data_IF_944379657135
#
_entry.id   IF_944379657135
#
_cell.length_a   1.000
_cell.length_b   1.000
_cell.length_c   1.000
_cell.angle_alpha   90.00
_cell.angle_beta   90.00
_cell.angle_gamma   90.00
#
_symmetry.space_group_name_H-M   'P 1'
#
loop_
_entity.id
_entity.type
_entity.pdbx_description
1 polymer ?
#
# COMPACT_ATOMS: atom_id res chain seq x y z
N UNK A 1 -26.48 76.34 -6.67
CA UNK A 1 -27.62 76.39 -6.52
C UNK A 1 -27.81 74.98 -5.88
N UNK A 2 -28.34 74.33 -4.26
CA UNK A 2 -28.76 75.37 -3.01
C UNK A 2 -28.25 73.79 -2.38
N UNK A 3 -27.84 74.41 -0.99
CA UNK A 3 -26.98 73.85 0.50
C UNK A 3 -28.70 73.48 0.68
N UNK A 4 -28.79 72.17 1.56
CA UNK A 4 -29.52 72.03 2.98
C UNK A 4 -28.51 70.93 3.64
N UNK A 5 -28.00 71.44 4.65
CA UNK A 5 -27.62 71.09 5.86
C UNK A 5 -28.62 71.29 7.04
N UNK A 6 -28.69 70.23 8.37
CA UNK A 6 -29.46 70.13 9.29
C UNK A 6 -28.08 69.43 10.44
N UNK A 7 -27.46 70.24 11.83
CA UNK A 7 -27.31 69.19 12.46
C UNK A 7 -28.14 69.30 13.67
N UNK A 8 -27.70 68.43 14.94
CA UNK A 8 -28.51 68.70 16.39
C UNK A 8 -29.23 67.03 16.64
N UNK A 9 -28.95 66.27 17.46
CA UNK A 9 -28.16 66.13 18.96
C UNK A 9 -28.18 64.93 19.66
N UNK A 10 -27.24 64.97 20.68
CA UNK A 10 -27.19 63.60 21.53
C UNK A 10 -27.73 63.75 22.31
N UNK A 11 -28.69 62.69 22.85
CA UNK A 11 -29.48 62.21 24.10
C UNK A 11 -29.38 61.47 24.54
N UNK A 12 -29.05 61.00 25.80
CA UNK A 12 -29.11 59.46 26.32
C UNK A 12 -29.61 59.59 26.81
N UNK A 13 -30.86 58.58 26.63
CA UNK A 13 -32.01 57.61 26.96
C UNK A 13 -31.53 56.36 28.22
N UNK A 14 -31.28 56.03 29.11
CA UNK A 14 -30.91 54.40 30.05
C UNK A 14 -32.40 53.58 29.75
N UNK A 15 -32.81 53.33 29.47
CA UNK A 15 -34.09 51.94 29.35
C UNK A 15 -33.37 50.84 29.92
N UNK A 16 -33.66 50.13 30.90
CA UNK A 16 -33.74 48.86 31.41
C UNK A 16 -34.41 48.01 30.78
N UNK A 17 -34.28 47.00 30.22
CA UNK A 17 -34.99 45.70 29.70
C UNK A 17 -34.43 44.51 29.88
N UNK A 18 -35.07 43.95 31.19
CA UNK A 18 -35.48 42.54 31.39
C UNK A 18 -35.01 41.52 30.51
N UNK A 19 -33.93 40.50 31.42
CA UNK A 19 -33.72 39.40 30.91
C UNK A 19 -34.71 38.97 30.84
N UNK A 20 -34.84 38.15 29.65
CA UNK A 20 -36.10 36.77 29.36
C UNK A 20 -35.21 35.49 29.33
N UNK A 21 -34.89 34.79 30.18
CA UNK A 21 -34.70 33.66 30.55
C UNK A 21 -35.07 32.67 28.72
N UNK A 22 -33.98 32.00 27.90
CA UNK A 22 -34.44 31.32 27.20
C UNK A 22 -33.77 30.11 27.52
N UNK A 23 -33.94 29.03 27.30
CA UNK A 23 -33.53 28.06 28.31
C UNK A 23 -32.49 26.82 27.35
N UNK A 24 -31.57 26.08 28.17
CA UNK A 24 -30.89 25.54 28.05
C UNK A 24 -30.97 24.40 26.64
N UNK A 25 -29.49 24.69 26.18
CA UNK A 25 -29.12 23.48 25.45
C UNK A 25 -28.45 23.48 25.99
N UNK A 26 -28.26 21.73 26.76
CA UNK A 26 -27.60 21.54 27.43
C UNK A 26 -26.98 20.20 26.48
N UNK A 27 -26.01 20.46 25.74
CA UNK A 27 -25.09 19.41 25.05
C UNK A 27 -24.38 18.68 26.41
N UNK A 28 -24.40 17.48 26.78
CA UNK A 28 -23.97 16.27 27.68
C UNK A 28 -22.62 16.83 27.55
N UNK A 29 -22.05 17.76 28.00
CA UNK A 29 -20.43 17.70 28.43
C UNK A 29 -20.34 16.48 29.32
N UNK A 30 -19.91 15.86 29.23
CA UNK A 30 -19.35 14.74 30.35
C UNK A 30 -18.87 15.02 31.24
N UNK A 31 -19.31 14.90 32.63
CA UNK A 31 -18.27 15.52 33.62
C UNK A 31 -16.66 15.03 33.41
N UNK A 32 -15.80 15.63 33.05
CA UNK A 32 -14.84 14.58 32.64
C UNK A 32 -13.97 15.13 34.33
N UNK A 33 -13.87 14.45 34.82
CA UNK A 33 -12.79 14.81 36.51
C UNK A 33 -11.36 15.89 35.95
N UNK A 34 -11.03 16.76 36.38
CA UNK A 34 -9.95 17.83 35.98
C UNK A 34 -8.82 17.29 36.14
N UNK A 35 -8.30 16.21 36.27
CA UNK A 35 -7.17 15.33 36.52
C UNK A 35 -7.18 14.31 35.00
N UNK A 36 -8.13 13.69 34.47
CA UNK A 36 -8.61 13.60 33.03
C UNK A 36 -8.56 14.24 32.13
N UNK A 37 -8.66 15.94 32.26
CA UNK A 37 -8.66 16.65 31.52
C UNK A 37 -7.14 17.66 31.07
N UNK A 38 -6.32 16.82 30.24
CA UNK A 38 -4.87 17.62 29.78
C UNK A 38 -4.81 17.63 28.59
N UNK A 39 -4.08 17.70 27.41
CA UNK A 39 -4.01 17.69 26.51
C UNK A 39 -2.76 16.42 26.17
N UNK A 40 -1.86 15.86 27.21
CA UNK A 40 -1.47 14.70 27.11
C UNK A 40 -0.63 14.39 28.59
N UNK A 41 -0.52 12.99 28.68
CA UNK A 41 -0.07 12.25 29.60
C UNK A 41 1.34 11.65 29.45
N UNK A 42 2.06 11.82 30.41
CA UNK A 42 3.45 11.26 30.12
C UNK A 42 3.31 10.07 31.23
N UNK A 43 3.84 8.80 30.68
CA UNK A 43 3.57 7.43 31.64
C UNK A 43 4.53 6.65 31.47
N UNK A 44 5.72 6.74 32.53
CA UNK A 44 7.39 5.99 32.73
C UNK A 44 7.05 4.46 33.73
N UNK A 45 5.97 5.12 34.53
CA UNK A 45 6.18 3.46 35.63
C UNK A 45 4.39 3.78 35.74
N UNK A 46 4.11 2.43 36.70
CA UNK A 46 3.17 2.31 37.30
C UNK A 46 2.06 3.43 38.25
N UNK A 47 2.80 3.81 38.62
CA UNK A 47 3.33 4.91 39.86
C UNK A 47 2.17 6.24 38.84
N UNK A 48 2.80 6.38 37.59
CA UNK A 48 2.11 7.45 36.94
C UNK A 48 0.99 6.93 36.46
N UNK A 49 0.26 5.78 35.98
CA UNK A 49 -0.74 4.79 35.76
C UNK A 49 -1.96 5.03 36.67
N UNK A 50 -1.44 4.72 37.91
CA UNK A 50 -2.51 5.32 38.83
C UNK A 50 -2.95 6.47 39.02
N UNK A 51 -2.22 7.43 38.88
CA UNK A 51 -2.77 8.73 38.61
C UNK A 51 -4.49 8.91 37.82
N UNK A 52 -4.28 8.50 36.85
CA UNK A 52 -5.07 8.34 35.90
C UNK A 52 -6.04 6.67 35.62
N UNK A 53 -5.69 5.74 35.82
CA UNK A 53 -6.54 4.68 36.11
C UNK A 53 -7.81 4.40 36.32
N UNK A 54 -8.52 5.63 37.26
CA UNK A 54 -9.76 5.91 37.91
C UNK A 54 -10.50 6.61 36.38
N UNK A 55 -10.09 7.05 35.60
CA UNK A 55 -10.61 7.88 34.78
C UNK A 55 -11.64 7.37 33.65
N UNK A 56 -13.28 7.80 33.54
CA UNK A 56 -13.29 7.22 32.64
C UNK A 56 -13.02 7.38 30.84
N UNK A 57 -13.16 8.79 30.87
CA UNK A 57 -12.39 9.78 29.68
C UNK A 57 -11.52 10.44 30.00
N UNK A 58 -10.45 10.78 28.88
CA UNK A 58 -9.47 10.89 28.90
C UNK A 58 -9.48 11.87 27.77
N UNK A 59 -9.25 13.15 28.14
CA UNK A 59 -9.88 14.36 27.30
C UNK A 59 -8.30 14.67 26.22
N UNK A 60 -7.12 14.01 26.56
CA UNK A 60 -6.45 13.97 25.44
C UNK A 60 -5.60 12.68 25.60
N UNK A 61 -4.03 12.84 24.90
CA UNK A 61 -3.40 11.70 24.52
C UNK A 61 -2.66 11.37 25.47
N UNK A 62 -2.77 9.86 25.48
CA UNK A 62 -1.55 8.81 26.69
C UNK A 62 -0.35 8.75 26.02
N UNK A 63 0.48 8.87 26.23
CA UNK A 63 2.09 8.57 25.97
C UNK A 63 2.63 7.77 26.99
N UNK A 64 2.64 6.77 26.56
CA UNK A 64 3.38 5.45 27.44
C UNK A 64 5.02 5.26 26.91
N UNK A 65 5.86 5.74 27.72
CA UNK A 65 7.16 5.06 26.81
C UNK A 65 8.34 5.12 28.29
N UNK A 66 9.44 3.97 27.66
CA UNK A 66 9.87 3.40 29.13
C UNK A 66 9.86 3.05 29.99
N UNK A 67 7.97 2.06 29.69
CA UNK A 67 7.51 1.68 30.98
C UNK A 67 8.46 0.54 31.36
N UNK A 68 8.23 0.61 32.79
CA UNK A 68 9.45 -0.37 33.45
C UNK A 68 8.73 -1.73 33.90
N UNK A 69 7.54 -2.09 34.19
CA UNK A 69 6.92 -3.17 34.44
C UNK A 69 6.25 -4.30 33.76
N UNK A 70 6.60 -5.30 33.69
CA UNK A 70 5.76 -6.57 33.15
C UNK A 70 4.89 -6.54 32.37
N UNK A 71 3.69 -5.78 33.45
CA UNK A 71 1.95 -5.72 32.84
C UNK A 71 2.06 -3.97 32.89
N UNK A 72 1.20 -3.95 31.98
CA UNK A 72 0.39 -2.70 31.37
C UNK A 72 -1.34 -2.54 31.64
N UNK A 73 -1.77 -2.36 32.70
CA UNK A 73 -3.20 -2.05 32.61
C UNK A 73 -3.62 -0.48 33.05
N UNK A 74 -4.38 -0.39 31.90
CA UNK A 74 -5.74 1.17 31.73
C UNK A 74 -6.68 0.90 32.43
N UNK A 75 -6.85 0.00 33.45
CA UNK A 75 -7.97 0.41 34.28
C UNK A 75 -9.33 0.29 34.14
N UNK A 76 -9.90 1.46 34.30
CA UNK A 76 -11.23 1.92 34.06
C UNK A 76 -11.44 3.25 33.03
N UNK A 77 -10.65 3.38 32.25
CA UNK A 77 -10.68 3.92 30.88
C UNK A 77 -11.06 3.21 29.58
N UNK A 78 -12.44 3.95 29.49
CA UNK A 78 -13.53 3.56 28.57
C UNK A 78 -12.71 4.22 26.75
N UNK A 79 -12.60 5.95 27.33
CA UNK A 79 -12.19 6.55 26.06
C UNK A 79 -10.87 7.18 26.22
N UNK A 80 -10.47 7.35 25.08
CA UNK A 80 -8.88 8.58 25.01
C UNK A 80 -9.81 9.03 23.73
N UNK A 81 -9.87 10.65 24.00
CA UNK A 81 -10.06 11.71 23.14
C UNK A 81 -9.31 11.68 22.15
N UNK A 82 -7.61 11.50 22.52
CA UNK A 82 -6.60 11.73 21.24
C UNK A 82 -5.92 10.46 20.97
N UNK A 83 -4.58 10.30 21.48
CA UNK A 83 -3.90 9.26 20.74
C UNK A 83 -3.35 8.51 22.14
N UNK A 84 -3.26 6.70 21.98
CA UNK A 84 -2.81 6.03 23.18
C UNK A 84 -1.22 5.62 22.12
N UNK A 85 -0.18 5.77 22.74
CA UNK A 85 1.12 5.13 22.24
C UNK A 85 1.97 4.98 23.26
N UNK A 86 2.76 3.36 23.15
CA UNK A 86 3.16 3.18 24.04
C UNK A 86 4.64 2.45 22.78
N UNK A 87 5.60 2.97 23.74
CA UNK A 87 6.47 3.06 23.03
C UNK A 87 8.07 2.76 23.89
N UNK A 88 8.98 1.71 22.96
CA UNK A 88 9.94 1.52 24.09
C UNK A 88 10.22 1.23 25.30
N UNK A 89 9.08 0.33 25.80
CA UNK A 89 8.78 -0.61 26.57
C UNK A 89 9.07 -1.66 26.69
N UNK A 90 10.19 -2.21 26.72
CA UNK A 90 11.25 -3.36 26.05
C UNK A 90 10.95 -4.39 27.55
N UNK A 91 10.58 -4.07 29.05
CA UNK A 91 9.85 -4.90 29.85
C UNK A 91 8.30 -5.49 30.16
N UNK A 92 7.79 -4.87 29.50
CA UNK A 92 5.48 -5.04 28.48
C UNK A 92 5.80 -6.09 28.60
N UNK A 93 5.32 -7.35 29.06
CA UNK A 93 4.95 -8.26 28.70
C UNK A 93 3.38 -8.42 28.19
N UNK A 94 2.67 -7.96 28.47
CA UNK A 94 1.52 -7.92 28.83
C UNK A 94 0.21 -6.33 28.57
N UNK A 95 -0.42 -5.95 28.03
CA UNK A 95 -1.66 -4.90 27.93
C UNK A 95 -2.58 -5.26 27.92
N UNK A 96 -3.40 -4.45 29.15
CA UNK A 96 -4.43 -4.79 29.46
C UNK A 96 -5.35 -3.70 29.43
N UNK A 97 -6.52 -3.36 28.30
CA UNK A 97 -7.45 -2.44 28.69
C UNK A 97 -8.85 -3.19 28.32
N UNK A 98 -9.22 -3.58 29.94
CA UNK A 98 -10.90 -4.57 29.87
C UNK A 98 -11.82 -3.55 29.38
N UNK A 99 -11.50 -2.00 29.85
CA UNK A 99 -13.17 -1.32 29.49
C UNK A 99 -13.17 -0.44 28.29
N UNK A 100 -11.70 -0.19 27.45
CA UNK A 100 -11.19 0.81 26.34
C UNK A 100 -12.11 0.52 25.69
N UNK A 101 -13.31 1.35 25.29
CA UNK A 101 -14.27 1.10 23.76
C UNK A 101 -13.47 2.32 22.97
N UNK A 102 -12.91 3.14 22.87
CA UNK A 102 -12.56 4.32 21.71
C UNK A 102 -11.19 4.19 22.29
N UNK A 103 -10.83 5.20 21.03
CA UNK A 103 -9.93 5.54 20.75
C UNK A 103 -10.08 6.64 19.72
N UNK A 104 -10.04 7.96 19.66
CA UNK A 104 -10.41 9.11 18.68
C UNK A 104 -9.54 9.44 18.03
N UNK A 105 -7.94 9.45 18.39
CA UNK A 105 -6.70 9.14 17.74
C UNK A 105 -6.09 8.46 17.35
N UNK A 106 -5.07 8.07 16.95
CA UNK A 106 -3.74 6.72 16.75
C UNK A 106 -3.67 5.92 18.03
N UNK A 107 -3.84 4.41 17.41
CA UNK A 107 -3.26 3.54 18.44
C UNK A 107 -1.80 3.09 18.25
N UNK A 108 -0.79 3.61 18.81
CA UNK A 108 0.20 3.33 18.54
C UNK A 108 1.37 2.42 19.11
N UNK A 109 1.27 0.89 18.95
CA UNK A 109 2.68 0.19 19.77
C UNK A 109 3.58 0.13 19.21
N UNK A 110 4.86 0.21 19.62
CA UNK A 110 6.00 0.29 19.20
C UNK A 110 7.26 -0.05 20.00
N UNK A 111 8.34 -1.17 19.31
CA UNK A 111 9.20 -1.44 19.82
C UNK A 111 9.11 -1.85 21.25
N UNK A 112 8.44 -2.93 21.06
CA UNK A 112 7.66 -3.78 22.58
C UNK A 112 8.33 -5.10 22.38
N UNK A 113 9.66 -5.51 22.77
CA UNK A 113 10.29 -6.12 21.92
C UNK A 113 10.11 -7.67 23.40
N UNK A 114 9.37 -7.46 24.41
CA UNK A 114 8.95 -8.65 25.08
C UNK A 114 7.39 -8.30 25.22
N UNK A 115 6.62 -7.90 24.16
CA UNK A 115 5.10 -8.01 24.13
C UNK A 115 4.46 -9.55 23.92
N UNK A 116 4.08 -10.08 24.68
CA UNK A 116 3.67 -11.47 24.15
C UNK A 116 2.38 -11.21 23.72
N UNK A 117 1.63 -10.86 24.68
CA UNK A 117 0.08 -10.60 24.25
C UNK A 117 -0.56 -8.96 24.90
N UNK A 118 -1.80 -8.34 24.20
CA UNK A 118 -2.70 -7.34 24.38
C UNK A 118 -3.94 -7.75 24.18
N UNK A 119 -4.56 -7.07 25.31
CA UNK A 119 -5.89 -7.23 25.39
C UNK A 119 -7.01 -6.34 25.25
N UNK A 120 -7.65 -6.01 24.48
CA UNK A 120 -8.88 -4.79 23.97
C UNK A 120 -9.96 -5.05 23.90
N UNK A 121 -10.79 -6.41 24.85
CA UNK A 121 -11.63 -7.17 24.67
C UNK A 121 -12.71 -5.96 24.10
N UNK A 122 -13.28 -4.65 24.30
CA UNK A 122 -14.45 -4.10 24.17
C UNK A 122 -14.38 -2.29 23.24
N UNK A 123 -12.87 -3.11 22.33
CA UNK A 123 -12.47 -1.54 21.63
C UNK A 123 -12.98 -1.87 20.27
N UNK A 124 -13.76 -0.48 19.93
CA UNK A 124 -14.40 -0.61 18.84
C UNK A 124 -14.37 0.67 17.62
N UNK A 125 -13.70 1.62 18.50
CA UNK A 125 -13.39 3.07 17.46
C UNK A 125 -12.10 3.26 17.49
N UNK A 126 -11.23 2.87 16.12
CA UNK A 126 -9.72 3.96 16.45
C UNK A 126 -9.43 4.64 15.62
N UNK A 127 -8.60 5.21 15.40
CA UNK A 127 -8.69 6.34 13.64
C UNK A 127 -7.61 5.56 13.13
N UNK A 128 -6.24 5.53 13.88
CA UNK A 128 -5.39 4.54 12.87
C UNK A 128 -5.02 3.67 14.03
N UNK A 129 -4.35 2.10 13.54
CA UNK A 129 -3.28 1.52 13.77
C UNK A 129 -2.00 1.10 13.45
N UNK A 130 -1.37 1.41 14.59
CA UNK A 130 0.63 1.73 14.22
C UNK A 130 1.15 0.31 14.78
N UNK A 131 1.26 -0.54 14.94
CA UNK A 131 2.02 -1.79 15.10
C UNK A 131 3.43 -1.64 14.51
N UNK A 132 4.57 -1.88 15.35
CA UNK A 132 5.68 -1.49 14.47
C UNK A 132 6.71 -2.34 15.50
N UNK A 133 7.31 -3.47 15.10
CA UNK A 133 8.31 -4.29 15.96
C UNK A 133 8.10 -5.05 17.44
N UNK A 134 6.81 -6.02 17.34
CA UNK A 134 7.20 -6.35 18.04
C UNK A 134 7.08 -8.06 18.05
N UNK A 135 8.45 -8.26 18.19
CA UNK A 135 8.63 -9.60 17.51
C UNK A 135 8.28 -10.87 18.30
N UNK A 136 7.91 -10.96 19.42
CA UNK A 136 6.91 -12.17 20.24
C UNK A 136 5.67 -11.69 20.36
N UNK A 137 4.88 -10.77 19.78
CA UNK A 137 3.57 -10.66 19.88
C UNK A 137 2.87 -11.44 18.98
N UNK A 138 2.43 -12.92 19.77
CA UNK A 138 1.43 -14.00 19.03
C UNK A 138 0.01 -13.93 19.15
N UNK A 139 -0.77 -12.87 20.05
CA UNK A 139 -1.81 -12.91 20.51
C UNK A 139 -3.00 -11.29 20.78
N UNK A 140 -3.81 -10.56 20.11
CA UNK A 140 -3.96 -9.47 20.55
C UNK A 140 -5.65 -9.85 20.69
N UNK A 141 -6.35 -9.67 21.84
CA UNK A 141 -7.62 -9.84 22.20
C UNK A 141 -8.31 -8.85 21.41
N UNK A 142 -9.55 -8.48 20.31
CA UNK A 142 -9.91 -7.38 19.60
C UNK A 142 -11.22 -7.73 19.67
N UNK A 143 -12.04 -8.29 20.88
CA UNK A 143 -13.41 -9.74 20.41
C UNK A 143 -14.55 -8.91 20.39
N UNK A 144 -14.59 -7.40 20.56
CA UNK A 144 -15.60 -7.39 19.96
C UNK A 144 -15.92 -6.88 18.30
N UNK A 145 -14.40 -6.81 17.97
CA UNK A 145 -13.95 -5.96 16.46
C UNK A 145 -14.20 -4.29 16.41
N UNK A 146 -13.35 -4.11 15.41
CA UNK A 146 -13.03 -2.57 15.21
C UNK A 146 -14.10 -2.41 13.90
N UNK A 147 -15.31 -1.27 14.61
CA UNK A 147 -16.07 -1.52 13.13
C UNK A 147 -15.41 0.08 13.07
N UNK A 148 -14.68 1.16 13.44
CA UNK A 148 -14.39 2.33 12.80
C UNK A 148 -12.83 2.19 12.53
N UNK A 149 -12.51 2.84 11.45
CA UNK A 149 -10.83 2.67 11.10
C UNK A 149 -10.56 3.07 10.42
N UNK A 150 -9.55 4.46 9.84
CA UNK A 150 -9.59 4.93 8.73
C UNK A 150 -8.09 4.24 8.40
N UNK A 151 -7.00 4.01 9.35
CA UNK A 151 -5.66 3.01 8.70
C UNK A 151 -5.24 1.79 9.62
N UNK A 152 -4.78 1.32 9.10
CA UNK A 152 -4.39 -0.30 9.78
C UNK A 152 -2.50 -0.17 8.77
N UNK A 153 -1.55 0.11 10.08
CA UNK A 153 -0.05 -0.47 9.54
C UNK A 153 -0.02 -1.27 10.49
N UNK A 154 1.04 -2.53 9.80
CA UNK A 154 1.11 -3.50 11.13
C UNK A 154 2.82 -4.11 10.25
N UNK A 155 3.68 -3.94 10.98
CA UNK A 155 4.86 -4.43 11.02
C UNK A 155 5.72 -5.20 11.44
N UNK A 156 6.68 -6.39 11.46
CA UNK A 156 7.66 -6.97 12.64
C UNK A 156 6.89 -7.40 14.09
N UNK A 157 5.60 -7.73 13.43
CA UNK A 157 5.00 -8.92 14.14
C UNK A 157 5.28 -10.13 14.11
N UNK A 158 4.79 -11.03 15.16
CA UNK A 158 4.28 -12.32 15.05
C UNK A 158 3.09 -13.12 15.49
N UNK A 159 2.43 -12.21 14.80
CA UNK A 159 0.65 -12.27 14.93
C UNK A 159 0.50 -13.62 13.67
N UNK A 160 -0.15 -14.12 13.98
CA UNK A 160 -0.58 -16.00 12.86
C UNK A 160 -2.16 -15.00 12.43
N UNK A 161 -2.94 -14.44 12.94
CA UNK A 161 -4.03 -14.02 11.79
C UNK A 161 -3.76 -12.65 12.77
N UNK A 162 -5.03 -11.61 11.63
CA UNK A 162 -5.00 -10.45 11.68
C UNK A 162 -6.52 -10.26 11.29
N UNK A 163 -7.42 -9.94 12.28
CA UNK A 163 -8.95 -9.78 11.30
C UNK A 163 -9.65 -9.16 12.53
N UNK A 164 -11.15 -8.84 12.53
CA UNK A 164 -11.77 -8.38 13.17
C UNK A 164 -11.94 -6.81 13.19
N UNK A 165 -11.62 -6.20 12.27
CA UNK A 165 -11.92 -5.02 11.41
C UNK A 165 -13.11 -5.36 10.36
N UNK A 166 -14.48 -4.64 10.47
CA UNK A 166 -15.45 -4.62 9.61
C UNK A 166 -15.78 -3.82 9.53
N UNK A 167 -14.98 -3.04 7.88
CA UNK A 167 -15.49 -1.04 7.93
C UNK A 167 -15.65 -1.51 6.21
N UNK A 168 -16.30 -0.52 5.62
CA UNK A 168 -16.78 -0.08 4.39
C UNK A 168 -15.38 0.52 3.63
N UNK A 169 -14.97 1.60 4.15
CA UNK A 169 -13.45 2.49 3.22
C UNK A 169 -12.07 2.24 4.24
N UNK A 170 -11.15 2.13 3.90
CA UNK A 170 -9.54 2.33 4.85
C UNK A 170 -9.21 3.21 3.83
N UNK A 171 -8.57 3.99 4.45
CA UNK A 171 -7.54 4.88 3.25
C UNK A 171 -5.89 4.24 3.26
N UNK A 172 -5.78 3.51 4.49
CA UNK A 172 -4.37 2.97 4.33
C UNK A 172 -4.38 1.18 4.73
N UNK A 173 -4.31 0.31 4.25
CA UNK A 173 -3.59 -1.09 4.97
C UNK A 173 -2.51 -1.54 4.43
N UNK A 174 -1.34 -1.19 5.43
CA UNK A 174 -0.34 -1.85 4.98
C UNK A 174 0.04 -2.91 6.52
N UNK A 175 0.18 -4.06 5.42
CA UNK A 175 0.86 -5.16 6.78
C UNK A 175 2.04 -5.95 5.95
N UNK A 176 3.45 -5.34 6.48
CA UNK A 176 4.26 -6.68 5.80
C UNK A 176 5.40 -7.06 7.31
N UNK A 177 6.26 -7.87 6.57
CA UNK A 177 7.43 -8.51 7.60
C UNK A 177 6.68 -9.27 8.66
N UNK A 178 5.51 -9.81 8.56
CA UNK A 178 4.83 -10.38 9.76
C UNK A 178 5.05 -12.04 9.37
N UNK A 179 6.05 -12.26 9.96
CA UNK A 179 6.65 -13.57 9.17
C UNK A 179 5.86 -14.94 9.80
N UNK A 180 4.79 -15.15 10.99
CA UNK A 180 4.15 -15.94 10.85
C UNK A 180 2.72 -15.80 10.34
N UNK A 181 2.00 -14.32 9.88
CA UNK A 181 1.10 -14.04 9.61
C UNK A 181 0.63 -14.55 8.44
N UNK A 182 -0.01 -15.97 8.52
CA UNK A 182 -1.11 -16.86 7.50
C UNK A 182 -2.02 -16.29 6.69
N UNK A 183 -3.05 -15.68 7.51
CA UNK A 183 -4.39 -15.31 6.99
C UNK A 183 -4.57 -13.77 6.86
N UNK A 184 -4.70 -12.78 6.13
CA UNK A 184 -5.47 -11.32 6.23
C UNK A 184 -6.80 -12.33 5.40
N UNK A 185 -7.87 -11.46 5.89
CA UNK A 185 -9.36 -11.06 5.96
C UNK A 185 -10.05 -10.24 5.77
N UNK A 186 -10.62 -9.54 4.81
CA UNK A 186 -11.65 -8.12 4.93
C UNK A 186 -13.03 -8.00 4.18
N UNK A 187 -13.96 -7.43 4.44
CA UNK A 187 -15.05 -7.09 3.94
C UNK A 187 -15.26 -5.49 3.25
N UNK A 188 -13.84 -5.03 3.55
CA UNK A 188 -13.70 -3.65 2.93
C UNK A 188 -14.29 -4.03 1.82
N UNK A 189 -14.84 -2.44 0.96
CA UNK A 189 -15.27 -2.07 0.20
C UNK A 189 -13.81 -1.01 -1.19
N UNK A 190 -13.33 -0.44 -0.40
CA UNK A 190 -13.04 0.52 -1.00
C UNK A 190 -11.38 0.79 -0.02
N UNK A 191 -10.13 0.69 -0.58
CA UNK A 191 -8.43 1.21 0.01
C UNK A 191 -8.12 2.64 -0.42
N UNK A 192 -8.51 3.86 0.00
CA UNK A 192 -8.11 5.22 -0.74
C UNK A 192 -7.04 5.99 -1.13
N UNK A 193 -5.72 5.21 -0.11
CA UNK A 193 -4.56 5.50 -0.72
C UNK A 193 -3.59 4.23 -0.89
N UNK A 194 -3.53 3.48 0.04
CA UNK A 194 -2.44 2.49 -0.43
C UNK A 194 -2.73 0.83 0.05
N UNK A 195 -3.02 -0.02 -0.73
CA UNK A 195 -3.10 -1.69 -0.16
C UNK A 195 -1.71 -2.31 -0.60
N UNK A 196 -0.60 -2.48 0.96
CA UNK A 196 0.71 -3.08 0.73
C UNK A 196 0.32 -4.55 1.52
N UNK A 197 0.38 -5.41 1.05
CA UNK A 197 0.90 -6.77 1.79
C UNK A 197 2.00 -7.34 1.09
N UNK A 198 3.51 -7.13 2.05
CA UNK A 198 4.42 -7.74 1.20
C UNK A 198 5.38 -8.57 2.51
N UNK A 199 5.98 -9.09 2.43
CA UNK A 199 7.03 -10.02 2.88
C UNK A 199 6.59 -10.62 4.94
N UNK A 200 5.20 -11.62 4.22
CA UNK A 200 4.22 -11.84 5.75
C UNK A 200 5.06 -13.68 5.25
N UNK A 201 4.14 -14.19 6.08
CA UNK A 201 4.44 -15.67 6.09
C UNK A 201 3.98 -16.00 4.74
N UNK A 202 4.82 -17.56 4.70
CA UNK A 202 4.94 -17.98 3.28
C UNK A 202 3.70 -18.51 2.23
N UNK A 203 3.38 -19.21 3.16
CA UNK A 203 1.57 -19.31 3.06
C UNK A 203 0.32 -18.63 2.98
N UNK A 204 0.82 -17.55 3.25
CA UNK A 204 -0.25 -16.13 3.49
C UNK A 204 -1.23 -16.41 2.25
N UNK A 205 -2.38 -16.34 3.00
CA UNK A 205 -3.83 -16.19 2.47
C UNK A 205 -4.47 -14.84 2.69
N UNK A 206 -4.72 -14.28 1.21
CA UNK A 206 -5.09 -12.96 1.39
C UNK A 206 -6.87 -13.00 0.90
N UNK A 207 -7.77 -12.65 1.26
CA UNK A 207 -8.97 -12.09 1.05
C UNK A 207 -9.78 -10.88 1.10
N UNK A 208 -10.17 -10.18 0.56
CA UNK A 208 -10.68 -9.25 -0.02
C UNK A 208 -11.72 -9.05 -1.02
N UNK A 209 -12.56 -10.29 -0.81
CA UNK A 209 -13.77 -10.54 -1.90
C UNK A 209 -15.00 -9.43 -2.10
N UNK A 210 -14.71 -8.16 -1.73
CA UNK A 210 -15.78 -6.97 -1.63
C UNK A 210 -14.58 -6.13 -2.05
N UNK A 211 -13.41 -5.91 -2.25
CA UNK A 211 -13.02 -5.00 -2.70
C UNK A 211 -13.05 -4.29 -3.56
N UNK A 212 -13.97 -3.36 -4.25
CA UNK A 212 -14.32 -2.89 -5.01
C UNK A 212 -13.05 -1.55 -6.37
N UNK A 213 -12.49 -1.22 -5.36
CA UNK A 213 -12.04 0.27 -5.57
C UNK A 213 -10.68 0.33 -4.51
N UNK A 214 -9.31 0.22 -5.58
CA UNK A 214 -7.87 0.48 -4.79
C UNK A 214 -7.29 2.01 -5.36
N UNK A 215 -6.16 2.87 -4.61
CA UNK A 215 -5.33 4.00 -5.29
C UNK A 215 -4.44 3.36 -5.98
N UNK A 216 -3.37 2.36 -4.56
CA UNK A 216 -2.49 1.86 -4.97
C UNK A 216 -2.64 0.37 -4.85
N UNK A 217 -2.25 -0.53 -5.28
CA UNK A 217 -2.72 -1.81 -4.81
C UNK A 217 -0.80 -2.48 -5.02
N UNK A 218 0.39 -2.79 -3.86
CA UNK A 218 1.29 -3.70 -3.92
C UNK A 218 1.30 -4.78 -3.22
N UNK A 219 0.62 -6.30 -4.11
CA UNK A 219 0.83 -7.45 -2.99
C UNK A 219 2.11 -8.25 -3.90
N UNK A 220 2.61 -8.64 -2.77
CA UNK A 220 4.13 -9.82 -2.65
C UNK A 220 4.20 -10.90 -2.14
N UNK A 221 5.11 -11.46 -2.54
CA UNK A 221 4.91 -13.14 -1.24
C UNK A 221 3.80 -13.87 -1.21
N UNK A 222 2.44 -13.37 -2.00
CA UNK A 222 1.11 -13.44 -1.50
C UNK A 222 1.07 -15.96 -1.94
N UNK A 223 0.51 -16.63 -0.79
CA UNK A 223 0.01 -17.82 -1.66
C UNK A 223 -1.28 -18.01 -2.36
N UNK A 224 -1.80 -17.44 -1.70
CA UNK A 224 -3.16 -17.61 -2.04
C UNK A 224 -3.67 -16.04 -2.05
N UNK A 225 -4.89 -15.64 -3.19
CA UNK A 225 -4.84 -13.95 -3.46
C UNK A 225 -6.50 -14.16 -3.89
N UNK A 226 -7.55 -13.85 -2.67
CA UNK A 226 -9.20 -13.16 -3.74
C UNK A 226 -9.18 -11.68 -3.85
N UNK A 227 -8.93 -11.16 -4.90
CA UNK A 227 -9.81 -9.71 -5.13
C UNK A 227 -11.14 -9.69 -6.26
N UNK A 228 -11.41 -11.07 -5.96
CA UNK A 228 -12.59 -11.17 -7.03
C UNK A 228 -13.92 -9.77 -7.41
N UNK A 229 -13.93 -8.96 -6.46
CA UNK A 229 -15.00 -7.83 -6.60
C UNK A 229 -13.92 -6.87 -7.08
N UNK A 230 -12.48 -6.44 -7.59
CA UNK A 230 -11.91 -5.50 -7.55
C UNK A 230 -12.46 -5.14 -8.89
N UNK A 231 -12.82 -3.60 -9.15
CA UNK A 231 -13.30 -3.30 -10.33
C UNK A 231 -12.24 -1.81 -11.03
N UNK A 232 -11.54 -1.37 -10.02
CA UNK A 232 -11.00 -0.04 -10.55
C UNK A 232 -9.76 -0.37 -9.65
N UNK A 233 -8.78 -0.03 -10.39
CA UNK A 233 -7.24 0.12 -9.41
C UNK A 233 -6.76 2.04 -9.90
N UNK A 234 -7.00 2.94 -8.95
CA UNK A 234 -7.05 4.00 -9.50
C UNK A 234 -5.35 4.91 -9.87
N UNK A 235 -4.32 4.16 -9.65
CA UNK A 235 -3.03 4.48 -9.86
C UNK A 235 -2.41 2.96 -10.96
N UNK A 236 -1.52 2.27 -9.80
CA UNK A 236 -1.06 1.00 -10.01
C UNK A 236 -1.08 -0.11 -9.43
N UNK A 237 -1.31 -1.07 -10.14
CA UNK A 237 -1.04 -2.58 -9.80
C UNK A 237 0.16 -3.45 -9.97
N UNK A 238 0.54 -3.88 -8.57
CA UNK A 238 1.82 -4.90 -8.72
C UNK A 238 1.39 -6.24 -8.27
N UNK A 239 1.66 -7.10 -8.83
CA UNK A 239 1.84 -8.51 -7.96
C UNK A 239 3.18 -8.66 -8.24
N UNK A 240 4.13 -9.09 -7.63
CA UNK A 240 5.58 -9.56 -7.37
C UNK A 240 5.66 -10.39 -6.84
N UNK A 241 6.37 -11.72 -6.83
CA UNK A 241 7.39 -13.16 -6.43
C UNK A 241 6.04 -13.74 -5.63
N UNK A 242 4.83 -13.68 -6.22
CA UNK A 242 3.89 -14.37 -5.55
C UNK A 242 3.56 -15.69 -5.71
N UNK A 243 3.29 -16.99 -5.05
CA UNK A 243 3.22 -18.45 -5.21
C UNK A 243 1.67 -18.88 -5.63
N UNK A 244 0.98 -17.65 -5.98
CA UNK A 244 -0.18 -18.26 -6.26
C UNK A 244 -0.32 -18.88 -7.67
N UNK A 245 -1.12 -19.95 -8.35
CA UNK A 245 -1.05 -20.57 -9.87
C UNK A 245 -1.82 -19.74 -10.59
N UNK A 246 -3.39 -18.82 -10.14
CA UNK A 246 -3.60 -18.35 -10.75
C UNK A 246 -4.06 -16.71 -10.40
N UNK A 247 -4.37 -15.83 -10.64
CA UNK A 247 -4.62 -14.42 -10.90
C UNK A 247 -6.00 -14.33 -10.83
N UNK A 248 -7.06 -14.08 -11.23
CA UNK A 248 -8.19 -13.67 -10.92
C UNK A 248 -9.12 -12.74 -10.77
N UNK A 249 -9.05 -11.71 -11.67
CA UNK A 249 -9.86 -10.37 -11.18
C UNK A 249 -10.60 -9.79 -12.49
N UNK A 250 -11.69 -10.48 -12.69
CA UNK A 250 -12.74 -10.63 -13.69
C UNK A 250 -13.42 -9.81 -13.90
N UNK A 251 -13.45 -8.83 -12.89
CA UNK A 251 -14.59 -7.43 -12.61
C UNK A 251 -13.68 -6.23 -12.86
N UNK A 252 -12.24 -6.61 -13.12
CA UNK A 252 -11.24 -5.09 -12.98
C UNK A 252 -11.29 -4.41 -14.70
N UNK A 253 -11.97 -3.64 -14.57
CA UNK A 253 -12.36 -2.63 -15.63
C UNK A 253 -11.18 -1.55 -16.09
N UNK A 254 -10.52 -1.05 -15.19
CA UNK A 254 -9.32 -0.34 -15.63
C UNK A 254 -8.67 -0.18 -14.24
N UNK A 255 -7.06 0.20 -14.99
CA UNK A 255 -5.94 0.72 -13.79
C UNK A 255 -5.42 1.75 -14.56
N UNK A 256 -5.41 2.88 -13.63
CA UNK A 256 -4.88 4.20 -14.36
C UNK A 256 -3.50 4.83 -14.85
N UNK A 257 -2.67 3.64 -13.69
CA UNK A 257 -1.07 3.88 -14.13
C UNK A 257 -0.61 2.36 -14.63
N UNK A 258 0.02 1.38 -13.65
CA UNK A 258 0.78 0.45 -14.45
C UNK A 258 -0.03 -0.75 -13.64
N UNK A 259 0.04 -1.59 -14.99
CA UNK A 259 -0.42 -3.10 -14.26
C UNK A 259 0.84 -4.06 -14.23
N UNK A 260 1.35 -4.01 -13.00
CA UNK A 260 2.72 -5.20 -13.19
C UNK A 260 2.32 -6.64 -12.36
N UNK A 261 2.88 -7.78 -13.43
CA UNK A 261 2.65 -8.58 -13.05
C UNK A 261 4.61 -9.30 -13.18
N UNK A 262 4.85 -9.92 -11.61
CA UNK A 262 6.61 -9.66 -12.13
C UNK A 262 7.10 -10.86 -11.15
N UNK A 263 7.72 -11.62 -11.42
CA UNK A 263 8.57 -12.60 -10.95
C UNK A 263 7.31 -14.03 -10.33
N UNK A 264 6.12 -14.15 -10.71
CA UNK A 264 5.03 -14.70 -10.03
C UNK A 264 5.81 -16.09 -10.79
N UNK A 265 6.68 -17.06 -10.61
CA UNK A 265 6.78 -18.42 -10.91
C UNK A 265 6.16 -19.46 -11.04
N UNK A 266 4.98 -19.06 -9.76
CA UNK A 266 3.68 -20.50 -9.75
C UNK A 266 2.75 -20.29 -10.53
N UNK A 267 2.54 -19.10 -11.62
CA UNK A 267 1.42 -18.25 -11.99
C UNK A 267 0.92 -18.87 -13.25
N UNK A 268 0.20 -19.44 -13.50
CA UNK A 268 -0.07 -20.82 -14.71
C UNK A 268 -1.34 -19.92 -15.49
N UNK A 269 -2.52 -19.24 -15.46
CA UNK A 269 -3.53 -18.82 -15.69
C UNK A 269 -3.76 -17.51 -14.53
N UNK A 270 -4.49 -16.38 -15.56
CA UNK A 270 -4.19 -15.07 -15.55
C UNK A 270 -6.05 -15.02 -16.28
N UNK A 271 -6.82 -14.26 -15.19
CA UNK A 271 -7.97 -13.64 -16.03
C UNK A 271 -8.14 -12.40 -15.60
N UNK A 272 -8.09 -11.44 -16.89
CA UNK A 272 -8.40 -10.11 -16.99
C UNK A 272 -9.67 -9.68 -18.00
N UNK A 273 -10.34 -10.89 -17.99
CA UNK A 273 -11.96 -10.29 -18.68
C UNK A 273 -12.24 -8.96 -19.48
N UNK A 274 -12.41 -8.74 -18.27
CA UNK A 274 -13.13 -7.11 -18.05
C UNK A 274 -12.29 -5.91 -17.87
N UNK A 275 -10.63 -6.04 -17.83
CA UNK A 275 -9.99 -4.60 -18.56
C UNK A 275 -9.80 -4.05 -19.75
N UNK A 276 -10.21 -3.06 -19.61
CA UNK A 276 -10.62 -2.25 -20.70
C UNK A 276 -9.69 -0.99 -21.53
N UNK A 277 -8.99 -1.01 -19.91
CA UNK A 277 -7.81 -0.08 -20.34
C UNK A 277 -6.83 0.08 -18.69
N UNK A 278 -5.43 0.38 -19.52
CA UNK A 278 -4.36 0.77 -18.46
C UNK A 278 -3.67 1.78 -18.71
N UNK A 279 -3.95 2.75 -18.15
CA UNK A 279 -2.99 4.32 -18.57
C UNK A 279 -1.85 4.67 -18.69
N UNK A 280 -1.08 3.57 -17.93
CA UNK A 280 0.36 3.63 -17.89
C UNK A 280 0.71 2.32 -18.40
N UNK A 281 1.79 1.47 -18.07
CA UNK A 281 2.30 0.33 -18.61
C UNK A 281 1.28 -0.66 -18.86
N UNK A 282 2.08 -1.35 -19.44
CA UNK A 282 1.54 -3.24 -18.68
C UNK A 282 2.60 -4.24 -18.80
N UNK A 283 2.97 -4.53 -18.01
CA UNK A 283 4.82 -5.11 -17.19
C UNK A 283 3.96 -7.12 -16.80
N UNK A 284 4.45 -7.17 -17.95
CA UNK A 284 4.61 -9.12 -17.38
C UNK A 284 5.50 -9.69 -17.90
N UNK A 285 6.56 -9.91 -16.42
CA UNK A 285 7.74 -10.42 -16.88
C UNK A 285 8.22 -11.32 -15.54
N UNK A 286 9.23 -12.41 -16.33
CA UNK A 286 9.83 -13.64 -15.60
C UNK A 286 8.27 -14.51 -14.63
N UNK A 287 7.22 -14.37 -15.71
CA UNK A 287 6.44 -15.56 -14.60
C UNK A 287 6.56 -16.92 -15.45
N UNK A 288 7.46 -17.44 -15.34
CA UNK A 288 7.94 -18.75 -16.15
C UNK A 288 6.50 -19.60 -16.52
N UNK A 289 5.95 -20.08 -16.01
CA UNK A 289 4.75 -20.88 -16.13
C UNK A 289 3.27 -20.21 -17.10
N UNK A 290 3.71 -19.24 -16.93
CA UNK A 290 2.19 -18.33 -17.91
C UNK A 290 2.99 -18.28 -19.20
N UNK A 291 2.68 -19.67 -20.05
CA UNK A 291 3.01 -19.64 -21.51
C UNK A 291 1.95 -18.91 -22.45
N UNK A 292 1.24 -18.31 -21.89
CA UNK A 292 0.14 -17.69 -23.09
C UNK A 292 0.02 -16.25 -22.65
N UNK A 293 -0.54 -14.92 -23.36
CA UNK A 293 -0.92 -14.08 -22.81
C UNK A 293 -2.30 -13.74 -24.00
N UNK A 294 -3.01 -14.24 -23.10
CA UNK A 294 -4.82 -14.22 -24.42
C UNK A 294 -5.47 -13.73 -23.11
N UNK A 295 -5.25 -13.55 -21.91
CA UNK A 295 -6.48 -12.98 -20.80
C UNK A 295 -6.71 -11.60 -20.69
N UNK A 296 -6.84 -10.49 -21.92
CA UNK A 296 -7.33 -9.43 -21.84
C UNK A 296 -7.94 -9.32 -22.98
N UNK A 297 -9.29 -10.01 -23.18
CA UNK A 297 -10.14 -10.10 -24.30
C UNK A 297 -11.10 -8.64 -24.57
N UNK A 298 -11.03 -8.00 -23.75
CA UNK A 298 -11.26 -6.44 -23.25
C UNK A 298 -10.88 -5.11 -23.62
N UNK A 299 -9.21 -5.62 -23.30
CA UNK A 299 -8.24 -4.27 -23.16
C UNK A 299 -8.33 -3.39 -25.04
N UNK A 300 -8.43 -2.27 -25.01
CA UNK A 300 -8.84 -1.50 -26.07
C UNK A 300 -7.18 -0.42 -25.95
N UNK A 301 -6.90 -0.18 -24.71
CA UNK A 301 -5.46 0.76 -25.02
C UNK A 301 -4.70 0.59 -23.55
N UNK A 302 -3.39 0.88 -24.22
CA UNK A 302 -2.62 0.93 -22.89
C UNK A 302 -1.35 2.17 -23.27
N UNK A 303 -1.25 3.31 -22.34
CA UNK A 303 -1.19 4.58 -22.18
C UNK A 303 0.56 4.77 -22.52
N UNK A 304 1.06 3.83 -21.75
CA UNK A 304 2.65 3.66 -21.47
C UNK A 304 3.09 2.40 -22.41
N UNK A 305 4.05 1.85 -22.45
CA UNK A 305 4.32 0.65 -23.13
C UNK A 305 3.80 -0.50 -22.63
N UNK A 306 4.00 -1.96 -23.54
CA UNK A 306 3.99 -3.09 -23.48
C UNK A 306 5.58 -3.50 -22.71
N UNK A 307 5.68 -4.66 -22.22
CA UNK A 307 6.82 -5.15 -21.76
C UNK A 307 6.56 -6.71 -21.31
N UNK A 308 6.79 -7.37 -22.16
CA UNK A 308 6.66 -8.78 -21.63
C UNK A 308 8.29 -9.78 -21.90
N UNK A 309 8.12 -10.10 -20.90
CA UNK A 309 9.61 -11.42 -20.72
C UNK A 309 9.58 -12.43 -19.97
N UNK A 310 9.78 -13.39 -20.84
CA UNK A 310 9.69 -14.57 -20.00
C UNK A 310 9.68 -15.65 -21.06
N UNK A 311 9.15 -17.26 -20.16
CA UNK A 311 9.04 -18.23 -21.51
C UNK A 311 7.59 -18.61 -21.75
N UNK A 312 7.22 -17.59 -23.13
CA UNK A 312 6.15 -17.25 -23.51
C UNK A 312 6.04 -17.78 -24.91
N UNK A 313 4.82 -18.42 -24.97
CA UNK A 313 5.03 -19.26 -26.54
C UNK A 313 3.81 -18.05 -27.52
N UNK A 314 2.99 -17.91 -27.02
CA UNK A 314 2.16 -16.69 -27.70
C UNK A 314 1.38 -15.38 -26.79
N UNK A 315 1.02 -14.65 -27.79
CA UNK A 315 0.16 -13.17 -26.94
C UNK A 315 -0.98 -12.75 -27.82
N UNK A 316 -1.94 -12.80 -27.99
CA UNK A 316 -3.19 -12.18 -28.45
C UNK A 316 -4.15 -11.00 -27.73
N UNK A 317 -3.92 -9.95 -28.10
CA UNK A 317 -5.03 -8.46 -27.80
C UNK A 317 -5.74 -8.19 -28.49
N UNK A 318 -6.84 -9.25 -29.08
CA UNK A 318 -8.38 -8.85 -30.42
C UNK A 318 -8.77 -7.29 -30.49
N UNK A 319 -8.54 -6.90 -29.07
CA UNK A 319 -9.47 -5.49 -28.93
C UNK A 319 -8.61 -4.50 -28.82
N UNK A 320 -7.09 -4.77 -28.55
CA UNK A 320 -6.56 -3.43 -28.98
C UNK A 320 -6.23 -2.33 -29.81
N UNK A 321 -6.48 -1.10 -29.61
CA UNK A 321 -6.38 -0.57 -30.73
C UNK A 321 -5.10 0.48 -30.75
N UNK A 322 -4.41 0.92 -29.19
CA UNK A 322 -3.25 1.82 -29.12
C UNK A 322 -2.62 1.24 -28.17
N UNK A 323 -1.26 1.52 -27.92
CA UNK A 323 -0.04 1.49 -27.57
C UNK A 323 0.36 2.64 -27.44
N UNK A 324 0.45 3.67 -26.75
CA UNK A 324 1.31 5.23 -26.74
C UNK A 324 3.06 4.99 -26.31
N UNK A 325 3.05 3.71 -26.10
CA UNK A 325 4.80 3.77 -25.85
C UNK A 325 4.90 2.45 -26.80
N UNK A 326 6.44 2.07 -26.53
CA UNK A 326 7.31 0.90 -26.60
C UNK A 326 6.25 -0.39 -26.74
N UNK A 327 6.41 -1.40 -27.62
CA UNK A 327 5.67 -3.04 -27.41
C UNK A 327 6.99 -3.66 -27.62
N UNK A 328 7.68 -3.90 -26.29
CA UNK A 328 8.76 -5.03 -25.83
C UNK A 328 8.54 -6.36 -25.96
N UNK A 329 8.68 -7.46 -26.68
CA UNK A 329 8.89 -8.57 -25.98
C UNK A 329 10.06 -9.32 -25.90
N UNK A 330 10.33 -9.82 -25.04
CA UNK A 330 11.63 -10.90 -24.78
C UNK A 330 11.21 -12.45 -24.30
N UNK A 331 11.39 -13.25 -25.00
CA UNK A 331 10.57 -14.80 -24.80
C UNK A 331 11.72 -15.39 -24.71
N UNK A 332 11.81 -16.27 -23.99
CA UNK A 332 13.16 -17.22 -24.32
C UNK A 332 12.82 -18.70 -24.62
N UNK A 333 11.26 -18.70 -25.72
CA UNK A 333 10.61 -20.10 -26.04
C UNK A 333 11.01 -19.91 -27.38
N UNK A 334 11.70 -21.10 -28.11
CA UNK A 334 11.88 -21.41 -29.15
C UNK A 334 10.81 -21.18 -30.36
N UNK A 335 9.37 -21.34 -29.59
CA UNK A 335 8.60 -21.51 -30.01
C UNK A 335 7.38 -20.09 -30.45
N UNK A 336 7.96 -18.91 -30.33
CA UNK A 336 7.36 -17.74 -29.89
C UNK A 336 7.89 -16.82 -31.49
N UNK A 337 7.02 -16.97 -32.18
CA UNK A 337 6.96 -16.28 -33.43
C UNK A 337 7.19 -14.65 -33.48
N UNK A 338 8.39 -14.35 -33.28
CA UNK A 338 8.38 -12.71 -33.85
C UNK A 338 7.43 -11.96 -35.04
N UNK A 339 7.92 -12.71 -36.53
CA UNK A 339 7.49 -11.73 -37.50
C UNK A 339 5.86 -11.90 -37.17
N UNK A 340 5.24 -12.94 -37.04
CA UNK A 340 3.86 -13.27 -36.20
C UNK A 340 3.20 -12.19 -35.53
N UNK A 341 3.84 -11.84 -34.12
CA UNK A 341 3.36 -10.95 -33.24
C UNK A 341 3.59 -9.40 -33.84
N UNK A 342 5.03 -8.80 -34.81
CA UNK A 342 5.04 -7.63 -35.21
C UNK A 342 3.94 -7.14 -36.08
N UNK A 343 3.65 -8.42 -37.18
CA UNK A 343 2.99 -8.03 -38.26
C UNK A 343 1.27 -8.16 -38.16
N UNK A 344 0.51 -8.98 -36.72
CA UNK A 344 -0.45 -9.02 -36.17
C UNK A 344 -1.35 -8.71 -35.06
N UNK A 345 -0.24 -8.38 -34.14
CA UNK A 345 -0.20 -7.73 -33.02
C UNK A 345 -0.04 -6.16 -32.67
N UNK A 346 1.15 -6.10 -33.06
CA UNK A 346 1.46 -4.70 -32.16
C UNK A 346 1.97 -3.55 -33.25
N UNK A 347 1.94 -3.66 -34.79
CA UNK A 347 2.44 -2.74 -35.60
C UNK A 347 1.43 -1.95 -36.18
N UNK A 348 0.13 -2.28 -36.11
CA UNK A 348 -0.71 -1.34 -36.28
C UNK A 348 -1.59 -0.66 -35.05
N UNK A 349 -1.12 -0.83 -34.01
CA UNK A 349 -1.44 -0.18 -32.30
C UNK A 349 -0.44 0.55 -31.90
N UNK A 350 0.54 0.29 -32.01
CA UNK A 350 1.91 1.14 -31.62
C UNK A 350 1.65 2.48 -32.17
N UNK A 351 1.86 3.94 -31.44
CA UNK A 351 1.97 5.07 -31.68
C UNK A 351 3.07 5.79 -30.73
N UNK A 352 4.17 5.84 -31.59
CA UNK A 352 5.27 6.43 -30.47
C UNK A 352 6.21 4.96 -30.00
N UNK A 353 7.82 5.29 -29.64
CA UNK A 353 8.80 4.89 -29.43
C UNK A 353 9.31 3.38 -30.52
N UNK A 354 9.46 2.18 -29.97
CA UNK A 354 9.33 1.18 -30.60
C UNK A 354 9.25 0.07 -30.51
N UNK A 355 8.94 -1.10 -31.25
CA UNK A 355 8.59 -2.79 -31.65
C UNK A 355 10.33 -3.50 -31.32
N UNK A 356 9.81 -3.78 -30.35
CA UNK A 356 11.30 -4.78 -29.96
C UNK A 356 10.55 -5.97 -30.02
N UNK A 357 11.10 -6.98 -30.80
CA UNK A 357 11.08 -8.14 -30.03
C UNK A 357 12.48 -9.41 -30.42
N UNK A 358 12.54 -10.15 -29.63
CA UNK A 358 13.59 -11.45 -29.45
C UNK A 358 13.09 -12.74 -29.25
N UNK A 359 12.56 -13.57 -29.56
CA UNK A 359 12.32 -15.07 -29.28
C UNK A 359 13.67 -16.29 -28.38
N UNK A 360 13.61 -17.34 -28.12
CA UNK A 360 14.99 -18.17 -28.21
C UNK A 360 15.41 -18.52 -29.34
N UNK A 361 14.56 -18.60 -30.48
CA UNK A 361 14.89 -19.13 -31.38
C UNK A 361 16.03 -17.82 -32.47
N UNK A 362 15.75 -16.98 -32.01
CA UNK A 362 16.71 -15.85 -32.88
C UNK A 362 18.25 -15.38 -32.20
N UNK A 363 18.85 -15.23 -32.84
CA UNK A 363 20.45 -14.73 -32.01
C UNK A 363 19.79 -13.40 -31.78
N UNK A 364 19.20 -12.51 -32.65
CA UNK A 364 19.43 -11.35 -32.32
C UNK A 364 17.45 -10.79 -32.19
N UNK A 365 17.96 -9.23 -31.44
CA UNK A 365 16.45 -8.35 -31.39
C UNK A 365 15.67 -7.84 -32.73
N UNK A 366 14.90 -8.18 -33.17
CA UNK A 366 14.49 -7.27 -34.31
C UNK A 366 13.67 -6.13 -33.43
N UNK A 367 14.33 -4.83 -33.93
CA UNK A 367 14.10 -2.92 -33.36
C UNK A 367 13.63 -2.38 -34.63
N UNK A 368 12.36 -1.75 -34.30
CA UNK A 368 11.62 -1.21 -35.62
C UNK A 368 11.14 -0.02 -34.50
N UNK A 369 11.67 1.34 -35.27
CA UNK A 369 11.24 2.22 -34.77
C UNK A 369 10.12 3.11 -35.32
N UNK A 370 8.68 3.36 -34.19
CA UNK A 370 7.88 3.86 -34.32
C UNK A 370 7.47 5.35 -34.11
N UNK A 371 7.20 5.95 -35.06
CA UNK A 371 6.77 7.61 -34.50
C UNK A 371 4.97 7.92 -33.77
N UNK A 372 4.34 8.66 -33.49
CA UNK A 372 3.61 9.03 -32.97
C UNK A 372 2.17 8.81 -33.66
N UNK A 373 2.61 8.82 -35.16
CA UNK A 373 1.29 8.68 -36.52
C UNK A 373 1.37 7.27 -36.25
N UNK A 374 2.71 6.31 -35.65
CA UNK A 374 2.22 4.95 -35.68
C UNK A 374 3.68 4.88 -37.09
N UNK A 375 3.86 5.63 -38.05
CA UNK A 375 4.63 5.15 -39.53
C UNK A 375 6.45 4.74 -38.98
N UNK A 376 6.71 3.92 -39.47
CA UNK A 376 8.07 3.28 -39.30
C UNK A 376 8.99 4.49 -39.95
N UNK A 377 10.00 4.85 -38.85
CA UNK A 377 11.12 6.14 -39.29
C UNK A 377 11.88 5.06 -39.08
N UNK A 378 12.51 3.78 -39.09
CA UNK A 378 13.66 3.02 -39.20
C UNK A 378 13.70 1.87 -38.52
N UNK A 379 14.58 0.88 -38.81
CA UNK A 379 14.88 -0.40 -38.29
C UNK A 379 16.79 -1.16 -37.62
N UNK A 380 16.68 -1.42 -36.81
CA UNK A 380 18.01 -1.98 -36.12
C UNK A 380 17.76 -3.35 -35.47
N UNK A 381 19.29 -3.94 -35.29
CA UNK A 381 19.26 -5.35 -34.90
C UNK A 381 19.91 -4.89 -33.60
N UNK A 382 19.36 -5.88 -32.40
CA UNK A 382 20.21 -5.60 -30.90
C UNK A 382 20.79 -7.37 -31.18
N UNK A 383 21.48 -7.25 -29.71
CA UNK A 383 22.00 -8.81 -29.70
C UNK A 383 20.63 -9.82 -28.84
N UNK A 384 20.26 -10.96 -29.16
CA UNK A 384 19.32 -11.34 -28.12
C UNK A 384 19.73 -11.76 -27.04
N UNK A 385 18.89 -11.28 -25.99
CA UNK A 385 19.50 -11.40 -24.19
C UNK A 385 19.16 -12.66 -23.77
N UNK A 386 18.18 -13.00 -24.61
CA UNK A 386 17.03 -14.16 -24.12
C UNK A 386 17.49 -15.19 -24.02
N UNK A 387 18.54 -15.70 -24.46
CA UNK A 387 19.25 -16.57 -24.77
C UNK A 387 19.78 -16.77 -23.07
N UNK A 388 20.25 -15.96 -22.35
CA UNK A 388 21.37 -15.70 -21.26
C UNK A 388 20.69 -16.30 -19.89
N UNK A 389 19.28 -16.75 -19.65
CA UNK A 389 18.74 -16.68 -18.10
C UNK A 389 18.72 -17.74 -18.02
N UNK A 390 20.11 -18.97 -18.13
CA UNK A 390 20.37 -20.61 -17.62
C UNK A 390 21.76 -21.25 -18.13
N UNK A 391 22.67 -20.60 -17.23
CA UNK A 391 23.45 -21.57 -16.76
C UNK A 391 24.68 -20.37 -15.92
N UNK A 392 24.95 -21.48 -14.16
CA UNK A 392 25.30 -20.85 -13.60
C UNK A 392 27.98 -20.96 -13.91
N UNK A 393 27.90 -19.59 -13.75
CA UNK A 393 29.30 -19.43 -13.25
C UNK A 393 30.27 -20.17 -14.78
N UNK A 394 31.22 -19.09 -15.00
CA UNK A 394 32.37 -19.45 -15.99
C UNK A 394 33.29 -17.76 -15.84
N UNK A 395 34.34 -17.67 -15.55
CA UNK A 395 35.02 -16.51 -15.29
C UNK A 395 35.57 -16.99 -16.62
N UNK A 396 36.30 -15.88 -16.81
CA UNK A 396 36.95 -15.44 -17.83
C UNK A 396 37.47 -14.14 -18.53
N UNK A 397 38.58 -13.46 -17.92
CA UNK A 397 39.00 -12.11 -18.63
C UNK A 397 39.29 -12.40 -19.48
N UNK A 398 39.06 -10.99 -20.43
CA UNK A 398 40.06 -10.26 -21.51
C UNK A 398 39.82 -8.81 -21.03
N UNK A 399 40.97 -8.34 -20.75
CA UNK A 399 41.91 -6.78 -21.10
C UNK A 399 41.66 -6.26 -21.82
N UNK A 400 41.60 -5.02 -22.31
CA UNK A 400 42.12 -3.95 -21.46
C UNK A 400 41.87 -2.28 -21.98
N UNK A 401 41.67 -1.06 -21.24
CA UNK A 401 42.67 -0.49 -20.77
C UNK A 401 42.42 1.04 -20.29
N UNK A 402 43.05 1.40 -19.10
CA UNK A 402 43.40 2.76 -18.46
C UNK A 402 41.99 3.29 -17.33
N UNK A 403 42.56 3.43 -16.59
CA UNK A 403 43.57 4.11 -15.33
C UNK A 403 43.16 4.19 -14.26
N UNK A 404 44.53 4.15 -13.50
CA UNK A 404 44.70 4.96 -11.71
C UNK A 404 44.00 4.10 -10.57
N UNK A 405 45.32 3.44 -9.99
CA UNK A 405 45.60 3.74 -8.71
C UNK A 405 44.29 2.79 -7.96
N UNK A 406 45.39 1.80 -7.20
CA UNK A 406 45.13 0.93 -6.35
C UNK A 406 45.18 2.12 -4.36
N UNK A 407 44.44 1.37 -3.79
CA UNK A 407 44.98 1.00 -1.97
C UNK A 407 43.77 -0.01 -1.72
N UNK A 408 44.19 -0.81 -1.10
CA UNK A 408 43.81 -2.35 -0.19
C UNK A 408 42.89 -1.88 0.91
N UNK A 409 42.39 -2.67 1.21
CA UNK A 409 41.66 -2.62 2.68
C UNK A 409 40.15 -3.51 2.37
N UNK A 410 40.31 -4.82 2.99
CA UNK A 410 39.44 -5.40 3.77
C UNK A 410 38.06 -5.26 4.07
N UNK A 411 36.90 -6.76 3.44
CA UNK A 411 35.97 -7.29 4.02
C UNK A 411 34.95 -6.38 4.60
N UNK A 412 33.56 -6.18 3.69
CA UNK A 412 32.55 -5.79 4.39
C UNK A 412 31.59 -6.40 4.04
N UNK A 413 29.88 -6.62 4.36
CA UNK A 413 28.91 -6.93 4.39
C UNK A 413 28.52 -6.36 3.26
N UNK A 414 26.81 -6.45 2.74
CA UNK A 414 26.17 -5.52 2.07
C UNK A 414 26.12 -5.71 0.76
N UNK A 415 24.83 -6.65 0.39
CA UNK A 415 24.18 -6.67 -0.96
C UNK A 415 22.24 -6.22 -0.42
N UNK A 416 21.40 -5.22 -0.35
CA UNK A 416 20.72 -5.56 -0.03
C UNK A 416 20.28 -3.87 0.16
N UNK A 417 20.59 -3.53 -1.23
CA UNK A 417 20.17 -2.09 -1.20
C UNK A 417 20.18 -1.43 -2.73
N UNK A 418 19.47 -1.02 -3.37
CA UNK A 418 18.82 -0.70 -4.40
C UNK A 418 17.90 -1.28 -5.54
N UNK A 419 16.53 -1.29 -4.78
CA UNK A 419 15.36 -0.99 -5.08
C UNK A 419 14.07 -0.55 -4.40
N UNK A 420 14.45 0.69 -3.97
CA UNK A 420 12.94 1.70 -3.57
C UNK A 420 13.66 2.81 -3.53
N UNK A 421 13.56 3.50 -5.07
CA UNK A 421 13.66 5.17 -4.93
C UNK A 421 12.29 5.44 -6.15
N UNK A 422 10.86 5.71 -6.18
CA UNK A 422 10.57 6.08 -6.39
C UNK A 422 8.63 6.19 -6.10
N UNK A 423 8.65 7.21 -4.97
CA UNK A 423 7.63 7.61 -4.01
C UNK A 423 7.76 8.98 -3.01
N UNK A 424 7.42 9.36 -3.44
CA UNK A 424 7.38 10.99 -2.56
C UNK A 424 8.11 12.20 -3.52
N UNK A 425 7.92 12.88 -4.25
CA UNK A 425 7.68 14.26 -3.37
C UNK A 425 6.13 15.00 -4.01
N UNK A 426 5.11 14.90 -3.47
CA UNK A 426 4.63 16.35 -3.66
C UNK A 426 3.93 17.72 -2.69
N UNK A 427 3.99 18.81 -2.42
CA UNK A 427 3.48 19.92 -1.77
C UNK A 427 4.37 20.19 -0.32
N UNK A 428 3.89 21.70 -0.91
CA UNK A 428 4.66 22.82 0.07
C UNK A 428 5.57 23.94 -0.55
N UNK A 429 5.33 25.03 -0.96
CA UNK A 429 4.93 26.14 -0.25
C UNK A 429 4.39 27.44 -1.25
N UNK A 430 3.41 27.92 -0.42
CA UNK A 430 2.98 29.57 -0.63
C UNK A 430 3.45 30.29 0.06
N UNK A 431 3.92 31.70 -0.39
CA UNK A 431 3.83 33.13 -0.09
C UNK A 431 4.69 33.66 0.81
N UNK A 432 5.63 34.77 -0.29
CA UNK A 432 6.19 36.00 0.68
C UNK A 432 6.19 36.92 -1.01
N UNK A 433 5.21 37.80 -1.25
CA UNK A 433 5.68 39.40 -1.43
C UNK A 433 4.47 40.20 -1.41
#
# INVERSE_FOLDING_TARGET
>A
MKFVRYFIAFSTLCLSTTLSQDSSDKSSEENIMPKCFKPQYEISSSGDIKKISDCQTISGSINIHGYDNELLELGSIRQIKGDLKISNASQVMRIEAPELESIDGSFTLSTLTSLTSASFPKLESVDTLEWKVLPILSSVGLNKGIKKINSIIMSDTSLTGFGGFNVDTLKTLRIDNNRFLERIESSVKEITDELIIAANARNLEVAFPELGWVKVAMIKDTKNLDLGGLQVVQSSAEFIENKFDTLSLPKLKSIGSTLSMINNKKLENADFSSLVEVGGGLMIIKNNNLKEINFFPALKSVGGAIEFEGDINDSSFKRLKIVKGSAIMKSSSSSFDCQKWIDKEVSDVVRGGKIECGSGNSEFTEVIHIDEDGERTGTSTGRNNAKTSDKGRGVHNVHDSTSVATHSFGDTRGLLSIFVACLTIMAAVEISS
#
